data_IF_231816113136
#
_entry.id   IF_231816113136
#
_cell.length_a   1.000
_cell.length_b   1.000
_cell.length_c   1.000
_cell.angle_alpha   90.00
_cell.angle_beta   90.00
_cell.angle_gamma   90.00
#
_symmetry.space_group_name_H-M   'P 1'
#
loop_
_entity.id
_entity.type
_entity.pdbx_description
1 polymer ?
#
# COMPACT_ATOMS: atom_id res chain seq x y z
N UNK A 1 -8.36 -25.10 -7.54
CA UNK A 1 -7.63 -25.06 -9.08
C UNK A 1 -5.57 -25.06 -8.34
N UNK A 2 -5.18 -24.01 -7.39
CA UNK A 2 -4.36 -23.71 -7.23
C UNK A 2 -3.83 -24.77 -6.34
N UNK A 3 -4.77 -25.14 -5.07
CA UNK A 3 -4.46 -25.79 -4.10
C UNK A 3 -4.02 -27.43 -4.95
N UNK A 4 -4.65 -27.96 -6.24
CA UNK A 4 -4.77 -29.26 -6.85
C UNK A 4 -3.03 -29.12 -7.62
N UNK A 5 -2.83 -28.18 -8.01
CA UNK A 5 -1.50 -28.01 -8.83
C UNK A 5 -0.32 -28.24 -7.49
N UNK A 6 -0.20 -28.55 -6.23
CA UNK A 6 0.94 -29.08 -5.75
C UNK A 6 1.09 -27.88 -4.62
N UNK A 7 1.56 -26.81 -5.58
CA UNK A 7 1.95 -25.23 -4.62
C UNK A 7 1.40 -24.84 -3.35
N UNK A 8 0.23 -25.05 -3.45
CA UNK A 8 -0.93 -24.76 -1.85
C UNK A 8 -0.97 -26.24 -1.51
N UNK A 9 -0.77 -27.07 -1.20
CA UNK A 9 -1.15 -28.44 -0.03
C UNK A 9 -1.78 -28.32 0.85
N UNK A 10 -0.67 -27.38 1.75
CA UNK A 10 -0.55 -27.29 3.05
C UNK A 10 -1.90 -25.98 3.44
N UNK A 11 -2.48 -25.25 2.24
CA UNK A 11 -3.24 -24.00 2.42
C UNK A 11 -4.45 -24.32 3.09
N UNK A 12 -4.49 -23.80 3.99
CA UNK A 12 -6.06 -23.83 5.33
C UNK A 12 -7.20 -23.20 4.52
N UNK A 13 -8.17 -23.90 4.17
CA UNK A 13 -9.64 -23.40 3.77
C UNK A 13 -10.58 -23.52 4.65
N UNK A 14 -10.36 -23.55 5.82
CA UNK A 14 -11.48 -24.04 6.95
C UNK A 14 -11.41 -22.26 7.53
N UNK A 15 -12.59 -21.60 7.34
CA UNK A 15 -13.05 -20.33 7.94
C UNK A 15 -12.75 -20.19 9.23
N UNK A 16 -12.91 -21.47 10.12
CA UNK A 16 -12.86 -20.43 11.84
C UNK A 16 -11.72 -21.24 11.89
N UNK A 17 -10.52 -21.37 11.08
CA UNK A 17 -9.18 -21.14 11.55
C UNK A 17 -8.41 -20.21 10.78
N UNK A 18 -9.16 -19.66 9.86
CA UNK A 18 -8.96 -18.28 9.50
C UNK A 18 -8.83 -17.09 10.70
N UNK A 19 -9.95 -16.97 11.19
CA UNK A 19 -10.21 -16.13 11.82
C UNK A 19 -8.96 -16.02 13.01
N UNK A 20 -8.21 -16.58 13.41
CA UNK A 20 -7.48 -16.97 14.71
C UNK A 20 -6.06 -16.53 14.34
N UNK A 21 -5.47 -15.70 14.81
CA UNK A 21 -3.87 -15.08 14.97
C UNK A 21 -3.17 -16.76 15.22
N UNK A 22 -2.18 -17.24 14.40
CA UNK A 22 -1.45 -18.33 14.09
C UNK A 22 -0.31 -18.18 14.16
N UNK A 23 1.40 -19.29 14.01
CA UNK A 23 2.15 -19.64 13.17
C UNK A 23 2.17 -19.34 11.62
N UNK A 24 0.52 -19.57 11.67
CA UNK A 24 -0.02 -20.07 9.83
C UNK A 24 -0.45 -18.92 9.30
N UNK A 25 -0.69 -17.34 10.50
CA UNK A 25 -1.85 -16.58 9.83
C UNK A 25 -1.24 -15.71 10.35
N UNK A 26 -0.93 -13.99 9.67
CA UNK A 26 -0.15 -13.24 9.99
C UNK A 26 -0.78 -11.80 9.32
N UNK A 27 -1.23 -10.72 10.42
CA UNK A 27 -1.94 -9.83 9.70
C UNK A 27 -1.30 -8.85 8.34
N UNK A 28 -1.95 -8.85 7.40
CA UNK A 28 -1.46 -8.08 5.74
C UNK A 28 -0.05 -7.04 6.27
N UNK A 29 -0.30 -6.22 6.89
CA UNK A 29 0.55 -5.31 7.06
C UNK A 29 1.92 -5.09 8.02
N UNK A 30 1.87 -6.49 8.57
CA UNK A 30 3.27 -6.90 8.79
C UNK A 30 3.46 -8.61 8.18
N UNK A 31 2.80 -8.60 7.39
CA UNK A 31 3.40 -10.06 6.77
C UNK A 31 3.90 -9.88 5.37
N UNK A 32 3.53 -9.01 4.85
CA UNK A 32 4.29 -8.87 3.85
C UNK A 32 5.84 -8.17 3.87
N UNK A 33 6.80 -8.40 2.70
CA UNK A 33 8.25 -8.12 2.78
C UNK A 33 8.47 -7.40 1.65
N UNK A 34 9.56 -6.07 1.08
CA UNK A 34 9.35 -5.61 0.16
C UNK A 34 9.91 -3.81 0.20
N UNK A 35 10.32 -3.60 -0.78
CA UNK A 35 10.83 -1.84 -0.83
C UNK A 35 9.36 -1.09 -0.09
N UNK A 36 8.50 -1.71 -0.31
CA UNK A 36 7.05 -0.33 -0.50
C UNK A 36 6.64 -1.01 1.38
N UNK A 37 6.58 -1.85 1.71
CA UNK A 37 6.44 -2.54 2.74
C UNK A 37 7.73 -2.11 3.93
N UNK A 38 8.47 -1.64 3.27
CA UNK A 38 9.92 -1.27 4.18
C UNK A 38 9.80 0.37 4.64
N UNK A 39 8.95 0.95 3.41
CA UNK A 39 8.60 2.10 3.34
C UNK A 39 7.29 2.22 4.19
N UNK A 40 6.49 1.80 4.70
CA UNK A 40 5.31 1.82 5.75
C UNK A 40 5.94 1.85 7.18
N UNK A 41 7.05 1.43 7.28
CA UNK A 41 7.45 1.33 8.34
C UNK A 41 6.69 1.03 9.62
N UNK A 42 5.38 -0.11 9.52
CA UNK A 42 4.14 -0.45 9.87
C UNK A 42 4.60 -0.83 11.74
N UNK A 43 5.91 -1.33 12.18
CA UNK A 43 6.19 -1.52 12.63
C UNK A 43 6.20 -0.45 14.14
N UNK A 44 6.45 1.05 13.82
CA UNK A 44 6.42 2.13 14.19
C UNK A 44 5.04 2.53 14.47
N UNK A 45 3.94 2.37 13.97
CA UNK A 45 3.02 2.54 14.33
C UNK A 45 2.17 2.54 15.53
N UNK A 46 1.37 3.56 16.23
CA UNK A 46 0.77 3.57 17.63
C UNK A 46 -0.64 2.40 17.18
N UNK A 47 -1.41 2.10 17.72
CA UNK A 47 -2.41 2.06 17.92
C UNK A 47 -3.55 2.32 17.26
N UNK A 48 -3.65 4.18 17.58
CA UNK A 48 -4.02 4.85 16.54
C UNK A 48 -3.93 5.09 15.21
N UNK A 49 -2.81 5.11 15.17
CA UNK A 49 -2.38 4.52 13.35
C UNK A 49 -2.61 3.41 12.92
N UNK A 50 -2.89 2.48 13.74
CA UNK A 50 -2.91 0.97 13.32
C UNK A 50 -4.44 1.06 12.59
N UNK A 51 -5.80 1.78 13.46
CA UNK A 51 -6.56 2.03 13.84
C UNK A 51 -7.47 2.82 12.75
N UNK A 52 -6.62 4.05 12.21
CA UNK A 52 -6.24 4.82 10.98
C UNK A 52 -6.33 4.33 9.87
N UNK A 53 -4.94 3.19 9.52
CA UNK A 53 -4.60 2.47 8.58
C UNK A 53 -6.02 1.53 8.07
N UNK A 54 -5.93 0.87 9.39
CA UNK A 54 -7.17 -0.47 9.03
C UNK A 54 -8.94 0.34 8.30
N UNK A 55 -9.24 1.59 8.51
CA UNK A 55 -10.05 2.33 8.20
C UNK A 55 -9.98 2.56 6.23
N UNK A 56 -8.48 3.48 6.41
CA UNK A 56 -8.08 4.12 4.87
C UNK A 56 -7.16 3.26 4.04
N UNK A 57 -6.59 2.45 4.64
CA UNK A 57 -5.34 1.57 3.50
C UNK A 57 -6.12 0.00 2.72
N UNK A 58 -5.92 0.12 1.63
CA UNK A 58 -6.87 -1.05 1.29
C UNK A 58 -5.49 -1.64 0.42
N UNK A 59 -4.81 -2.96 0.30
CA UNK A 59 -3.53 -3.65 0.14
C UNK A 59 -4.36 -4.51 -1.32
N UNK A 60 -3.59 -3.79 -2.55
CA UNK A 60 -4.50 -5.09 -3.45
C UNK A 60 -3.35 -5.79 -3.72
N UNK A 61 -4.17 -7.36 -3.47
CA UNK A 61 -3.51 -8.82 -3.79
C UNK A 61 -4.35 -9.55 -4.85
N UNK A 62 -3.49 -10.10 -5.24
CA UNK A 62 -3.26 -11.49 -6.19
C UNK A 62 -4.10 -12.65 -5.88
N UNK A 63 -4.18 -13.01 -4.59
CA UNK A 63 -4.60 -13.90 -3.90
C UNK A 63 -6.29 -13.91 -3.24
N UNK A 64 -6.29 -12.89 -2.53
CA UNK A 64 -7.17 -12.18 -1.73
C UNK A 64 -8.07 -10.86 -1.90
N UNK A 65 -7.88 -10.52 -3.25
CA UNK A 65 -8.50 -9.51 -4.16
C UNK A 65 -7.94 -7.42 -2.98
N UNK A 66 -8.51 -7.38 -2.58
CA UNK A 66 -8.68 -6.61 -1.26
C UNK A 66 -8.49 -7.04 -0.35
N UNK A 67 -6.88 -6.42 0.58
CA UNK A 67 -7.06 -6.45 1.97
C UNK A 67 -6.81 -5.12 2.60
N UNK A 68 -7.50 -5.16 4.38
CA UNK A 68 -6.71 -4.50 4.87
C UNK A 68 -5.86 -4.52 5.61
N UNK A 69 -4.86 -3.58 6.81
CA UNK A 69 -4.04 -4.08 7.45
C UNK A 69 -4.05 -4.99 8.45
N UNK A 70 -5.34 -5.54 8.90
CA UNK A 70 -5.24 -6.49 10.49
C UNK A 70 -6.14 -7.88 9.65
N UNK A 71 -6.09 -7.60 8.54
CA UNK A 71 -6.84 -9.30 8.17
C UNK A 71 -5.69 -9.80 7.94
N UNK A 72 -5.99 -11.32 8.14
CA UNK A 72 -5.10 -11.85 8.61
C UNK A 72 -5.07 -12.79 7.03
N UNK A 73 -3.87 -12.99 6.78
CA UNK A 73 -3.02 -14.00 5.82
C UNK A 73 -2.40 -14.94 5.00
N UNK A 74 -2.70 -16.06 4.88
CA UNK A 74 -1.58 -16.97 4.93
C UNK A 74 -0.63 -17.13 3.71
N UNK A 75 1.00 -17.63 3.72
CA UNK A 75 2.05 -17.19 3.17
C UNK A 75 1.40 -17.88 1.73
N UNK A 76 1.71 -17.10 0.79
CA UNK A 76 1.59 -17.32 -0.53
C UNK A 76 2.26 -16.75 -1.74
N UNK A 77 2.44 -16.85 -2.80
CA UNK A 77 3.16 -16.15 -3.79
C UNK A 77 2.47 -16.39 -5.23
N UNK A 78 1.17 -15.52 -5.25
CA UNK A 78 0.74 -15.23 -6.56
C UNK A 78 0.04 -13.43 -6.56
N UNK A 79 1.59 -13.24 -7.41
CA UNK A 79 1.42 -11.67 -8.19
C UNK A 79 -0.01 -11.52 -9.67
N UNK A 80 -0.49 -10.40 -8.91
CA UNK A 80 -1.53 -9.88 -10.13
C UNK A 80 -1.27 -10.26 -11.47
N UNK A 81 -0.09 -10.28 -12.13
CA UNK A 81 0.29 -9.98 -13.11
C UNK A 81 0.44 -11.94 -14.06
N UNK A 82 0.11 -12.66 -13.02
CA UNK A 82 0.31 -13.95 -12.99
C UNK A 82 -0.57 -14.91 -14.01
N UNK A 83 -0.35 -14.85 -15.72
CA UNK A 83 -1.35 -15.66 -16.45
C UNK A 83 -1.91 -17.50 -15.92
N UNK A 84 -2.80 -16.75 -15.35
CA UNK A 84 -3.40 -18.17 -14.43
C UNK A 84 -4.57 -18.48 -14.94
N UNK A 85 -5.06 -19.21 -15.61
CA UNK A 85 -6.21 -19.91 -16.45
C UNK A 85 -6.98 -20.31 -15.16
N UNK A 86 -8.55 -20.13 -15.12
CA UNK A 86 -9.67 -20.22 -14.17
C UNK A 86 -10.68 -20.03 -15.01
N UNK A 87 -12.16 -20.45 -14.06
CA UNK A 87 -12.94 -20.66 -14.87
C UNK A 87 -14.03 -18.91 -15.52
N UNK A 88 -13.21 -18.08 -14.90
CA UNK A 88 -13.63 -16.67 -15.26
C UNK A 88 -12.96 -16.10 -16.57
N UNK A 89 -11.55 -16.42 -16.20
CA UNK A 89 -10.58 -16.23 -17.78
C UNK A 89 -9.41 -16.60 -17.61
N UNK A 90 -8.59 -15.77 -18.16
CA UNK A 90 -7.28 -16.42 -18.45
C UNK A 90 -6.00 -16.24 -17.60
N UNK A 91 -6.22 -14.79 -16.64
CA UNK A 91 -5.58 -14.00 -15.99
C UNK A 91 -6.21 -13.82 -14.75
N UNK A 92 -5.38 -12.96 -13.69
CA UNK A 92 -6.30 -12.24 -12.38
C UNK A 92 -7.03 -11.28 -12.53
N UNK A 93 -7.13 -10.63 -13.75
CA UNK A 93 -7.72 -9.43 -13.84
C UNK A 93 -9.48 -9.94 -14.55
N UNK A 94 -9.01 -11.04 -15.08
CA UNK A 94 -10.56 -11.21 -15.60
C UNK A 94 -11.58 -12.14 -14.12
N UNK A 95 -10.08 -12.74 -13.63
CA UNK A 95 -11.13 -13.52 -11.98
C UNK A 95 -11.49 -12.47 -11.19
N UNK A 96 -10.96 -11.60 -10.82
CA UNK A 96 -11.05 -10.31 -9.96
C UNK A 96 -12.43 -9.34 -11.10
N UNK A 97 -12.00 -9.39 -12.28
CA UNK A 97 -13.55 -8.13 -12.71
C UNK A 97 -13.77 -7.11 -11.76
N UNK A 98 -14.84 -7.15 -11.83
CA UNK A 98 -15.45 -5.65 -10.77
C UNK A 98 -15.65 -5.50 -9.41
N UNK A 99 -14.78 -6.80 -9.20
CA UNK A 99 -15.17 -7.35 -7.27
C UNK A 99 -13.69 -6.28 -6.19
N UNK A 100 -12.83 -6.03 -7.20
CA UNK A 100 -12.10 -5.05 -6.61
C UNK A 100 -12.96 -3.35 -6.32
N UNK A 101 -12.94 -3.19 -7.48
CA UNK A 101 -13.87 -2.05 -7.46
C UNK A 101 -15.29 -1.84 -6.48
N UNK A 102 -15.93 -2.40 -6.28
CA UNK A 102 -17.09 -3.09 -5.89
C UNK A 102 -16.64 -2.95 -3.94
N UNK A 103 -15.31 -3.54 -3.76
CA UNK A 103 -14.98 -3.35 -2.31
C UNK A 103 -14.37 -2.09 -2.17
N UNK A 104 -13.85 -1.63 -2.90
CA UNK A 104 -13.43 0.12 -2.77
C UNK A 104 -14.23 0.88 -2.63
N UNK A 105 -15.70 0.90 -3.18
CA UNK A 105 -16.94 1.34 -3.35
C UNK A 105 -17.56 1.32 -1.90
N UNK A 106 -17.64 0.18 -1.32
CA UNK A 106 -18.12 -0.45 -0.13
C UNK A 106 -17.48 0.55 1.39
N UNK A 107 -16.63 0.35 1.23
CA UNK A 107 -15.26 1.31 2.09
C UNK A 107 -15.69 2.83 1.86
N UNK A 108 -15.67 3.55 0.85
CA UNK A 108 -16.31 4.78 0.65
C UNK A 108 -17.32 5.11 0.87
N UNK A 109 -18.23 4.31 1.17
CA UNK A 109 -20.17 4.24 1.41
C UNK A 109 -20.14 4.25 3.06
N UNK A 110 -18.99 3.79 3.88
CA UNK A 110 -18.55 3.67 4.96
C UNK A 110 -17.99 4.94 5.50
N UNK A 111 -18.04 5.84 4.20
CA UNK A 111 -17.14 7.18 4.99
C UNK A 111 -17.83 8.06 5.24
N UNK A 112 -18.03 9.19 5.78
CA UNK A 112 -18.53 10.41 6.58
C UNK A 112 -18.22 11.68 5.48
N UNK A 113 -16.59 11.00 4.60
CA UNK A 113 -16.48 12.89 4.06
C UNK A 113 -17.17 13.30 2.45
N UNK A 114 -16.53 14.67 2.72
CA UNK A 114 -17.64 15.45 1.68
C UNK A 114 -16.56 15.10 -0.03
N UNK A 115 -15.74 14.70 0.48
CA UNK A 115 -15.05 14.41 -0.95
C UNK A 115 -13.97 13.12 -0.99
N UNK A 116 -14.56 12.30 -1.31
CA UNK A 116 -13.88 10.90 -2.15
C UNK A 116 -12.58 11.28 -3.03
N UNK A 117 -11.84 10.40 -2.24
CA UNK A 117 -10.48 10.57 -2.70
C UNK A 117 -9.54 9.18 -2.16
N UNK A 118 -9.83 8.24 -3.73
CA UNK A 118 -8.98 7.32 -3.98
C UNK A 118 -7.13 7.62 -4.30
N UNK A 119 -6.46 7.79 -2.90
CA UNK A 119 -5.03 8.10 -3.29
C UNK A 119 -3.73 6.85 -3.91
N UNK A 120 -3.94 6.63 -4.95
CA UNK A 120 -3.36 5.56 -6.06
C UNK A 120 -1.50 5.40 -5.79
N UNK A 121 -1.19 4.63 -4.55
CA UNK A 121 -0.01 4.35 -4.46
C UNK A 121 1.03 2.40 -4.99
N UNK A 122 -0.06 2.31 -6.00
CA UNK A 122 -0.04 0.93 -5.89
C UNK A 122 0.97 1.11 -7.22
N UNK A 123 1.46 -0.39 -7.60
CA UNK A 123 2.06 -0.38 -9.43
C UNK A 123 1.02 -0.51 -9.97
N UNK A 124 1.32 -0.11 -11.22
CA UNK A 124 0.49 -0.47 -12.16
C UNK A 124 0.08 -1.65 -12.46
N UNK A 125 0.66 -2.92 -12.25
CA UNK A 125 0.13 -4.08 -12.51
C UNK A 125 -0.97 -4.53 -11.43
N UNK A 126 -0.87 -4.00 -10.32
CA UNK A 126 -1.89 -3.99 -9.23
C UNK A 126 -2.97 -3.36 -9.25
N UNK A 127 -2.86 -2.32 -9.86
CA UNK A 127 -4.11 -0.94 -10.15
C UNK A 127 -4.60 -1.22 -11.07
N UNK A 128 -4.08 -1.94 -12.29
CA UNK A 128 -5.12 -2.97 -13.68
C UNK A 128 -6.05 -3.32 -12.88
N UNK A 129 -6.22 -3.92 -11.78
CA UNK A 129 -7.23 -4.76 -11.63
C UNK A 129 -8.45 -3.79 -10.77
N UNK A 130 -8.01 -2.81 -10.41
CA UNK A 130 -9.35 -1.96 -10.33
C UNK A 130 -10.25 -1.17 -11.94
N UNK A 131 -11.06 -2.36 -11.88
CA UNK A 131 -12.22 -1.67 -12.75
C UNK A 131 -12.88 -0.04 -12.52
N UNK A 132 -12.03 0.97 -13.19
CA UNK A 132 -12.46 2.21 -12.90
C UNK A 132 -13.83 2.24 -13.68
N UNK A 133 -14.47 1.34 -14.81
CA UNK A 133 -15.67 1.80 -14.46
C UNK A 133 -16.86 1.33 -13.74
N UNK A 134 -16.38 0.65 -13.04
CA UNK A 134 -17.33 0.19 -11.50
C UNK A 134 -16.97 0.53 -10.51
N UNK A 135 -16.26 1.77 -10.57
CA UNK A 135 -15.73 2.42 -9.43
C UNK A 135 -17.16 4.01 -9.36
N UNK A 136 -17.35 4.36 -8.38
CA UNK A 136 -18.04 5.00 -7.92
C UNK A 136 -17.56 6.25 -8.42
N UNK A 137 -18.84 6.66 -9.42
CA UNK A 137 -17.86 8.36 -10.51
C UNK A 137 -17.61 9.37 -9.36
N UNK A 138 -18.21 9.34 -8.35
CA UNK A 138 -17.82 10.67 -7.19
C UNK A 138 -16.42 10.79 -6.18
N UNK A 139 -16.18 8.92 -6.48
CA UNK A 139 -13.74 8.76 -6.41
C UNK A 139 -13.61 9.59 -7.00
N UNK A 140 -12.27 10.94 -6.88
CA UNK A 140 -11.53 10.98 -7.63
C UNK A 140 -10.54 10.27 -7.05
N UNK A 141 -9.64 9.56 -8.60
CA UNK A 141 -8.65 9.22 -8.14
C UNK A 141 -7.30 9.64 -8.61
N UNK A 142 -6.30 10.01 -7.31
CA UNK A 142 -5.06 10.74 -7.64
C UNK A 142 -3.98 9.90 -7.28
N UNK A 143 -3.30 9.65 -8.65
CA UNK A 143 -1.92 8.98 -8.83
C UNK A 143 -0.32 9.50 -8.00
N UNK A 144 0.03 8.74 -6.95
CA UNK A 144 1.52 9.61 -6.75
C UNK A 144 2.42 9.16 -7.48
N UNK A 145 3.39 10.03 -8.13
CA UNK A 145 4.37 9.97 -8.81
C UNK A 145 6.06 10.07 -7.84
N UNK A 146 6.99 9.12 -7.91
CA UNK A 146 7.89 9.44 -7.38
C UNK A 146 9.46 9.20 -8.43
N UNK A 147 9.89 10.31 -8.47
CA UNK A 147 11.44 11.04 -9.17
C UNK A 147 12.22 11.02 -8.12
N UNK A 148 13.58 10.89 -8.89
CA UNK A 148 14.92 11.07 -8.32
C UNK A 148 15.36 11.44 -9.39
N UNK A 149 15.62 12.97 -9.52
CA UNK A 149 16.69 13.80 -10.41
C UNK A 149 15.76 13.26 -11.79
N UNK A 150 14.39 13.97 -11.40
CA UNK A 150 13.51 13.59 -12.48
C UNK A 150 13.40 12.11 -13.44
N UNK A 151 14.16 11.03 -13.18
CA UNK A 151 13.64 10.08 -13.11
C UNK A 151 12.74 9.14 -12.46
N UNK A 152 11.88 8.35 -12.78
CA UNK A 152 11.71 7.01 -12.46
C UNK A 152 12.31 5.40 -11.80
N UNK A 153 13.07 5.82 -10.65
CA UNK A 153 14.19 4.83 -9.80
C UNK A 153 12.91 4.23 -9.55
N UNK A 154 12.65 2.66 -10.00
CA UNK A 154 12.05 1.62 -9.71
C UNK A 154 12.00 1.14 -8.05
N UNK A 155 13.43 0.80 -7.76
CA UNK A 155 13.21 0.45 -6.50
C UNK A 155 13.19 1.95 -5.28
N UNK A 156 13.28 3.17 -5.71
CA UNK A 156 12.98 3.96 -4.86
C UNK A 156 11.47 4.31 -4.84
N UNK A 157 10.92 4.46 -5.95
CA UNK A 157 9.42 4.49 -6.37
C UNK A 157 8.81 3.90 -5.68
N UNK A 158 9.46 2.32 -5.62
CA UNK A 158 8.59 1.23 -4.99
C UNK A 158 8.67 1.71 -2.65
N UNK A 159 9.46 1.96 -2.39
CA UNK A 159 9.90 2.53 -0.85
C UNK A 159 9.13 3.91 -0.89
N UNK A 160 9.11 4.91 -1.85
CA UNK A 160 8.19 5.89 -1.55
C UNK A 160 6.97 6.14 -1.68
N UNK A 161 6.04 4.89 -2.53
CA UNK A 161 5.03 4.65 -2.19
C UNK A 161 4.53 4.16 -0.62
N UNK A 162 5.31 3.18 0.01
CA UNK A 162 5.40 2.82 1.29
C UNK A 162 5.54 4.43 2.03
N UNK A 163 6.49 4.91 1.83
CA UNK A 163 6.86 6.16 2.44
C UNK A 163 5.33 7.15 2.56
N UNK A 164 4.87 7.32 1.19
CA UNK A 164 3.64 8.19 1.28
C UNK A 164 2.70 7.53 2.35
N UNK A 165 2.47 6.15 2.15
CA UNK A 165 1.42 5.66 2.94
C UNK A 165 1.69 5.92 4.67
N UNK A 166 2.79 5.62 4.82
CA UNK A 166 3.47 5.72 6.44
C UNK A 166 3.17 7.50 6.60
N UNK A 167 3.17 8.25 5.75
CA UNK A 167 2.94 9.71 6.42
C UNK A 167 1.49 10.27 6.24
N UNK A 168 0.48 9.10 5.01
CA UNK A 168 -0.79 9.73 5.57
C UNK A 168 -1.33 8.79 7.05
N UNK A 169 -0.62 7.47 7.31
CA UNK A 169 -1.56 7.38 8.46
C UNK A 169 -0.79 8.15 9.83
N UNK A 170 0.72 8.50 9.93
CA UNK A 170 0.77 9.21 10.88
C UNK A 170 0.59 10.53 11.13
N UNK A 171 0.23 11.34 10.00
CA UNK A 171 -0.11 12.56 9.57
C UNK A 171 -1.63 13.00 9.63
N UNK A 172 -2.60 11.31 9.36
CA UNK A 172 -4.04 11.60 9.35
C UNK A 172 -4.18 12.29 8.49
N UNK A 173 -3.64 12.75 7.50
CA UNK A 173 -4.00 13.53 6.19
C UNK A 173 -5.29 13.39 5.40
N UNK A 174 -5.99 14.13 5.09
CA UNK A 174 -6.97 13.71 4.48
C UNK A 174 -7.51 14.75 3.55
N UNK A 175 -6.74 15.84 3.09
CA UNK A 175 -7.14 16.39 1.70
C UNK A 175 -5.82 16.24 0.97
N UNK A 176 -6.03 16.87 -0.07
CA UNK A 176 -4.43 16.97 -0.90
C UNK A 176 -3.45 17.65 -0.73
N UNK A 177 -3.96 19.09 -0.23
CA UNK A 177 -3.06 19.90 0.52
C UNK A 177 -1.98 19.15 1.72
N UNK A 178 -2.65 18.02 2.01
CA UNK A 178 -1.99 17.15 3.35
C UNK A 178 -0.99 16.46 2.78
N UNK A 179 -1.13 15.89 1.36
CA UNK A 179 -0.23 15.09 0.96
C UNK A 179 0.76 15.63 0.02
N UNK A 180 0.12 16.79 -0.26
CA UNK A 180 1.51 17.58 -1.34
C UNK A 180 2.78 18.20 -0.54
N UNK A 181 2.25 18.34 1.13
CA UNK A 181 3.16 18.39 2.36
C UNK A 181 4.02 17.18 2.35
N UNK A 182 3.71 16.29 1.82
CA UNK A 182 4.72 15.23 1.53
C UNK A 182 6.35 15.24 1.76
N UNK A 183 7.31 15.31 2.22
CA UNK A 183 8.40 15.56 2.28
C UNK A 183 9.42 14.43 2.89
N UNK A 184 8.96 13.60 2.99
CA UNK A 184 10.01 11.67 3.34
C UNK A 184 11.19 11.87 2.80
N UNK A 185 12.32 11.41 3.13
CA UNK A 185 13.65 11.35 2.77
C UNK A 185 14.35 12.15 1.23
N UNK A 186 13.90 13.07 1.60
CA UNK A 186 13.84 14.45 0.75
C UNK A 186 13.39 14.57 -0.28
N UNK A 187 12.23 13.55 -0.57
CA UNK A 187 10.90 13.97 -1.28
C UNK A 187 10.81 15.47 -1.40
N UNK A 188 10.12 16.09 -2.65
CA UNK A 188 9.58 17.57 -2.31
C UNK A 188 8.46 17.26 -3.48
N UNK A 189 7.37 17.83 -3.12
CA UNK A 189 6.15 18.08 -4.73
C UNK A 189 6.70 19.26 -5.44
N UNK A 190 6.36 18.88 -6.60
CA UNK A 190 6.47 19.16 -8.10
C UNK A 190 5.01 19.75 -8.35
N UNK A 191 4.77 21.16 -8.44
CA UNK A 191 4.05 21.99 -8.78
C UNK A 191 3.55 21.96 -10.24
N UNK A 192 4.81 22.15 -10.83
CA UNK A 192 5.02 22.29 -12.36
C UNK A 192 4.71 21.18 -12.96
N UNK A 193 4.87 19.86 -12.63
CA UNK A 193 4.87 18.32 -12.86
C UNK A 193 3.39 17.72 -12.60
N UNK A 194 2.96 18.04 -11.65
CA UNK A 194 1.72 17.78 -10.60
C UNK A 194 0.40 18.30 -11.95
N UNK A 195 -0.49 17.44 -12.17
CA UNK A 195 -2.50 18.18 -12.39
C UNK A 195 -3.32 17.77 -11.21
N UNK A 196 -4.10 18.03 -11.50
CA UNK A 196 -5.49 17.61 -10.75
C UNK A 196 -5.51 16.38 -9.66
N UNK A 197 -5.08 15.28 -10.87
CA UNK A 197 -5.21 13.90 -10.79
C UNK A 197 -3.84 13.11 -10.51
N UNK A 198 -2.72 13.71 -10.48
CA UNK A 198 -1.59 13.31 -10.61
C UNK A 198 -0.58 13.90 -9.62
N UNK A 199 -0.22 13.35 -8.73
CA UNK A 199 1.14 14.40 -7.62
C UNK A 199 2.18 13.71 -7.61
N UNK A 200 3.17 14.70 -8.62
CA UNK A 200 4.35 14.65 -8.74
C UNK A 200 5.61 14.62 -7.59
N UNK A 201 6.37 13.95 -7.26
CA UNK A 201 7.34 14.31 -5.69
C UNK A 201 8.49 14.02 -6.62
N UNK A 202 9.25 15.13 -6.76
CA UNK A 202 10.94 14.64 -7.03
C UNK A 202 11.67 14.61 -5.85
N UNK A 203 13.12 13.87 -6.10
CA UNK A 203 13.98 14.41 -4.51
C UNK A 203 15.99 14.10 -5.65
N UNK A 204 16.32 14.57 -5.06
CA UNK A 204 17.68 15.07 -5.54
C UNK A 204 18.89 14.05 -4.99
N UNK A 205 19.79 13.77 -5.44
CA UNK A 205 20.73 12.45 -4.96
C UNK A 205 21.12 13.55 -3.74
N UNK A 206 21.19 15.10 -3.80
CA UNK A 206 22.02 15.34 -2.75
C UNK A 206 20.99 15.48 -1.42
N UNK A 207 19.44 15.91 -1.55
CA UNK A 207 18.63 15.65 -0.92
C UNK A 207 18.33 13.99 0.27
N UNK A 208 18.63 13.10 -1.41
CA UNK A 208 18.60 11.50 -0.11
C UNK A 208 19.68 11.14 0.40
N UNK A 209 21.24 11.78 0.24
CA UNK A 209 22.31 11.56 0.96
C UNK A 209 22.21 12.32 2.47
N UNK A 210 21.47 13.05 1.96
CA UNK A 210 21.23 14.05 3.22
C UNK A 210 20.14 13.41 3.97
N UNK A 211 19.51 12.61 3.49
CA UNK A 211 18.27 11.94 4.58
C UNK A 211 18.87 10.49 4.81
N UNK A 212 19.56 10.12 4.18
CA UNK A 212 20.40 8.67 4.30
C UNK A 212 21.32 8.67 5.36
N UNK A 213 21.85 10.32 5.52
CA UNK A 213 22.96 10.60 6.56
C UNK A 213 22.23 10.86 8.20
N UNK A 214 21.11 11.71 7.63
CA UNK A 214 20.31 12.11 8.85
C UNK A 214 19.51 10.63 9.38
N UNK A 215 19.32 9.71 8.94
CA UNK A 215 18.94 8.27 9.36
C UNK A 215 19.90 7.40 9.70
N UNK A 216 21.27 7.66 9.73
CA UNK A 216 22.13 6.68 10.53
C UNK A 216 22.86 7.85 11.38
N UNK A 217 22.17 8.69 11.81
CA UNK A 217 22.73 9.47 13.30
C UNK A 217 22.57 8.99 14.24
N UNK A 218 23.31 8.98 15.35
CA UNK A 218 22.84 7.65 15.99
C UNK A 218 21.73 8.85 17.67
N UNK A 219 20.63 8.16 17.03
CA UNK A 219 19.81 8.18 17.93
C UNK A 219 19.53 7.32 19.01
N UNK A 220 20.33 6.67 19.05
CA UNK A 220 20.34 5.28 20.33
C UNK A 220 21.33 6.42 21.54
N UNK A 221 20.05 6.86 22.71
CA UNK A 221 19.87 6.84 23.92
C UNK A 221 20.88 6.17 24.88
N UNK A 222 21.83 6.47 24.93
CA UNK A 222 23.09 5.32 26.13
C UNK A 222 22.28 5.38 27.18
N UNK A 223 21.78 4.22 27.59
CA UNK A 223 21.23 3.73 29.27
C UNK A 223 22.40 4.65 29.76
N UNK A 224 22.05 4.83 30.74
CA UNK A 224 23.25 5.60 31.85
C UNK A 224 22.87 4.48 32.74
N UNK A 225 24.05 3.59 32.86
CA UNK A 225 24.06 2.59 34.29
C UNK A 225 24.63 3.72 34.97
N UNK A 226 23.56 4.03 35.94
CA UNK A 226 24.06 4.51 37.56
C UNK A 226 24.52 3.17 38.04
N UNK A 227 25.77 3.64 39.03
CA UNK A 227 25.62 2.49 39.73
C UNK A 227 25.17 1.54 40.94
#
# INVERSE_FOLDING_TARGET
MLIASGRYKNFVTDVDETQKPSELFKQAVFAFDGPAYKGLQSDSWSDKDIAFAQDHLRILCGLYGTLRPLDLIQAYRLEMGQKVSNPRGKDLYNFWGCTISEDINKAFESSSASTKILLNVASIEYFKSVDLAALDPSIVVVDCVFKDDGQIKSVYAKRARGLMVHYVVKSQASTLEDIQAFNMEGYQYSAKESTSTTLVFNRSKAALKRAVEAGKAPGGAKKSRTK
#
